data_IF_614081981862
#
_entry.id   IF_614081981862
#
_cell.length_a   1.000
_cell.length_b   1.000
_cell.length_c   1.000
_cell.angle_alpha   90.00
_cell.angle_beta   90.00
_cell.angle_gamma   90.00
#
_symmetry.space_group_name_H-M   'P 1'
#
loop_
_entity.id
_entity.type
_entity.pdbx_description
1 polymer ?
#
# COMPACT_ATOMS: atom_id res chain seq x y z
N UNK A 1 31.66 -24.28 -11.59
CA UNK A 1 31.69 -22.64 -10.94
C UNK A 1 30.36 -21.87 -11.46
N UNK A 2 29.64 -21.62 -10.83
CA UNK A 2 28.01 -21.14 -11.78
C UNK A 2 28.53 -19.40 -11.53
N UNK A 3 29.48 -19.43 -12.94
CA UNK A 3 30.07 -18.13 -13.54
C UNK A 3 28.56 -17.17 -14.11
N UNK A 4 27.72 -18.18 -15.60
CA UNK A 4 26.64 -17.49 -15.99
C UNK A 4 25.64 -16.73 -14.83
N UNK A 5 25.51 -17.57 -13.55
CA UNK A 5 24.47 -17.11 -12.52
C UNK A 5 24.69 -15.78 -12.01
N UNK A 6 26.02 -15.38 -11.78
CA UNK A 6 26.65 -14.54 -10.85
C UNK A 6 26.71 -13.10 -11.50
N UNK A 7 27.21 -13.60 -13.23
CA UNK A 7 26.76 -12.49 -14.34
C UNK A 7 25.85 -11.81 -14.53
N UNK A 8 24.34 -12.79 -14.19
CA UNK A 8 23.19 -12.51 -14.26
C UNK A 8 23.00 -11.93 -13.22
N UNK A 9 23.33 -12.42 -12.04
CA UNK A 9 22.95 -11.19 -10.66
C UNK A 9 23.57 -9.97 -10.74
N UNK A 10 24.70 -10.21 -10.94
CA UNK A 10 25.61 -8.91 -11.44
C UNK A 10 24.70 -7.57 -12.27
N UNK A 11 24.39 -8.01 -13.88
CA UNK A 11 23.57 -7.25 -14.34
C UNK A 11 21.98 -7.15 -13.51
N UNK A 12 21.34 -7.66 -12.88
CA UNK A 12 20.37 -7.31 -12.30
C UNK A 12 20.55 -6.41 -11.18
N UNK A 13 21.83 -6.69 -10.59
CA UNK A 13 22.00 -5.67 -9.45
C UNK A 13 22.24 -3.72 -10.14
N UNK A 14 22.82 -3.82 -11.42
CA UNK A 14 23.21 -2.72 -12.15
C UNK A 14 21.62 -2.13 -12.27
N UNK A 15 21.08 -3.24 -12.83
CA UNK A 15 19.91 -2.61 -14.06
C UNK A 15 18.86 -2.08 -12.28
N UNK A 16 19.09 -2.70 -11.13
CA UNK A 16 17.62 -2.81 -9.94
C UNK A 16 18.42 -0.91 -9.53
N UNK A 17 19.85 -0.74 -9.29
CA UNK A 17 19.88 0.28 -8.76
C UNK A 17 20.06 1.39 -9.95
N UNK A 18 20.53 1.54 -10.67
CA UNK A 18 20.18 2.64 -12.02
C UNK A 18 19.59 2.75 -13.16
N UNK A 19 19.01 1.74 -13.07
CA UNK A 19 18.06 1.88 -13.99
C UNK A 19 18.53 1.91 -15.55
N UNK A 20 18.02 2.18 -16.63
CA UNK A 20 18.80 2.77 -17.71
C UNK A 20 20.00 3.16 -17.67
N UNK A 21 20.88 4.01 -16.95
CA UNK A 21 21.91 4.25 -16.97
C UNK A 21 22.65 3.36 -16.96
N UNK A 22 22.90 2.35 -16.42
CA UNK A 22 23.31 1.42 -16.78
C UNK A 22 23.37 0.41 -17.63
N UNK A 23 22.41 0.52 -18.48
CA UNK A 23 21.90 -0.38 -19.94
C UNK A 23 23.31 -1.08 -20.37
N UNK A 24 24.83 -0.18 -20.66
CA UNK A 24 25.78 -0.38 -21.12
C UNK A 24 26.42 -1.83 -20.49
N UNK A 25 26.19 -1.51 -18.71
CA UNK A 25 26.87 -2.37 -18.01
C UNK A 25 26.26 -3.39 -17.71
N UNK A 26 24.59 -3.24 -17.99
CA UNK A 26 24.12 -4.70 -17.80
C UNK A 26 24.01 -5.52 -19.19
N UNK A 27 24.40 -4.82 -20.20
CA UNK A 27 24.89 -5.30 -21.51
C UNK A 27 25.92 -6.44 -21.52
N UNK A 28 26.97 -5.93 -20.76
CA UNK A 28 28.51 -6.67 -20.57
C UNK A 28 27.88 -7.70 -20.18
N UNK A 29 27.49 -7.37 -18.72
CA UNK A 29 26.92 -8.52 -17.88
C UNK A 29 26.07 -10.09 -18.80
N UNK A 30 25.43 -9.54 -19.49
CA UNK A 30 24.57 -9.88 -20.27
C UNK A 30 24.65 -11.17 -21.25
N UNK A 31 26.09 -10.55 -21.76
CA UNK A 31 26.96 -10.90 -23.23
C UNK A 31 28.01 -12.17 -22.51
N UNK A 32 28.34 -11.54 -21.36
CA UNK A 32 29.54 -12.37 -20.77
C UNK A 32 28.76 -13.65 -19.90
N UNK A 33 27.54 -13.41 -19.08
CA UNK A 33 27.18 -14.73 -19.13
C UNK A 33 26.34 -15.69 -20.41
N UNK A 34 26.23 -15.14 -21.56
CA UNK A 34 25.64 -15.74 -22.77
C UNK A 34 27.43 -16.56 -22.96
N UNK A 35 28.22 -16.09 -22.74
CA UNK A 35 29.85 -16.57 -23.13
C UNK A 35 30.39 -17.14 -22.43
N UNK A 36 29.73 -17.46 -21.27
CA UNK A 36 30.08 -18.27 -20.10
C UNK A 36 29.94 -19.61 -20.25
N UNK A 37 31.20 -20.35 -20.20
CA UNK A 37 31.06 -22.19 -20.16
C UNK A 37 30.13 -22.80 -19.29
N UNK A 38 30.15 -22.23 -18.22
CA UNK A 38 28.88 -22.61 -16.97
C UNK A 38 27.80 -21.39 -16.93
N UNK A 39 26.70 -22.28 -17.59
CA UNK A 39 25.27 -21.54 -17.30
C UNK A 39 24.55 -22.31 -16.34
N UNK A 40 25.13 -23.23 -15.40
CA UNK A 40 24.72 -24.25 -14.31
C UNK A 40 23.41 -22.96 -13.33
N UNK A 41 22.17 -22.93 -13.52
CA UNK A 41 21.23 -22.49 -12.81
C UNK A 41 20.64 -21.13 -13.59
N UNK A 42 21.10 -21.67 -14.72
CA UNK A 42 20.62 -19.89 -15.55
C UNK A 42 19.84 -20.61 -16.69
N UNK A 43 18.48 -19.94 -17.01
CA UNK A 43 17.85 -19.83 -18.36
C UNK A 43 18.95 -19.02 -19.67
N UNK A 44 19.14 -19.61 -20.49
CA UNK A 44 20.10 -19.35 -21.81
C UNK A 44 18.87 -18.28 -22.38
N UNK A 45 17.91 -19.07 -22.95
CA UNK A 45 16.97 -18.49 -23.70
C UNK A 45 16.08 -17.29 -22.93
N UNK A 46 15.84 -16.97 -22.06
CA UNK A 46 15.60 -16.32 -21.03
C UNK A 46 16.15 -14.83 -21.20
N UNK A 47 17.99 -15.48 -20.64
CA UNK A 47 18.94 -14.45 -20.65
C UNK A 47 19.27 -13.76 -22.47
N UNK A 48 18.76 -14.36 -23.31
CA UNK A 48 18.99 -13.91 -24.90
C UNK A 48 17.70 -12.95 -25.14
N UNK A 49 16.58 -13.45 -24.63
CA UNK A 49 15.79 -12.41 -24.56
C UNK A 49 15.65 -10.78 -23.98
N UNK A 50 16.33 -11.24 -22.87
CA UNK A 50 16.43 -9.96 -22.19
C UNK A 50 17.29 -9.18 -22.84
N UNK A 51 18.68 -9.59 -23.30
CA UNK A 51 19.61 -8.77 -24.20
C UNK A 51 18.62 -7.82 -25.50
N UNK A 52 17.70 -8.75 -26.24
CA UNK A 52 16.92 -8.35 -26.81
C UNK A 52 16.11 -6.84 -26.22
N UNK A 53 15.16 -6.82 -25.54
CA UNK A 53 14.38 -5.98 -24.70
C UNK A 53 15.40 -4.81 -24.13
N UNK A 54 16.65 -5.17 -23.41
CA UNK A 54 17.41 -4.17 -23.12
C UNK A 54 18.08 -3.43 -24.45
N UNK A 55 18.50 -3.78 -25.78
CA UNK A 55 18.63 -3.53 -26.93
C UNK A 55 17.47 -2.72 -27.13
N UNK A 56 16.18 -3.08 -26.99
CA UNK A 56 15.54 -1.98 -27.28
C UNK A 56 14.87 -1.00 -26.12
N UNK A 57 15.55 -0.87 -25.26
CA UNK A 57 15.59 0.50 -24.02
C UNK A 57 14.81 -0.17 -22.97
N UNK A 58 13.72 -1.64 -23.20
CA UNK A 58 13.22 -2.04 -22.15
C UNK A 58 13.80 -2.60 -20.74
N UNK A 59 14.26 -2.08 -20.10
CA UNK A 59 14.69 -2.14 -18.55
C UNK A 59 13.84 -2.61 -17.77
N UNK A 60 12.40 -2.53 -18.01
CA UNK A 60 11.31 -3.13 -16.95
C UNK A 60 11.21 -4.86 -17.59
N UNK A 61 11.10 -4.99 -18.62
CA UNK A 61 10.89 -6.01 -18.92
C UNK A 61 12.51 -7.11 -19.23
N UNK A 62 13.52 -6.38 -18.97
CA UNK A 62 14.66 -7.04 -19.09
C UNK A 62 15.03 -7.71 -17.34
N UNK A 63 14.44 -7.01 -17.15
CA UNK A 63 14.90 -7.11 -15.28
C UNK A 63 14.07 -8.54 -15.21
N UNK A 64 12.73 -8.03 -15.72
CA UNK A 64 11.89 -9.28 -15.15
C UNK A 64 11.98 -11.14 -15.82
N UNK A 65 12.58 -10.66 -17.36
CA UNK A 65 13.49 -12.13 -17.72
C UNK A 65 14.50 -12.27 -17.25
N UNK A 66 15.02 -11.50 -16.95
CA UNK A 66 16.45 -12.17 -16.04
C UNK A 66 16.88 -12.83 -14.72
N UNK A 67 15.51 -11.86 -13.90
CA UNK A 67 15.03 -12.58 -12.77
C UNK A 67 14.41 -14.10 -12.69
N UNK A 68 13.55 -14.32 -14.06
CA UNK A 68 12.60 -15.38 -14.34
C UNK A 68 14.12 -16.68 -14.83
N UNK A 69 15.09 -16.11 -15.47
CA UNK A 69 16.05 -16.77 -16.37
C UNK A 69 16.87 -17.26 -14.65
N UNK A 70 16.91 -16.74 -13.66
CA UNK A 70 17.72 -17.75 -12.57
C UNK A 70 16.82 -17.90 -11.46
N UNK A 71 15.70 -18.45 -11.75
CA UNK A 71 14.46 -18.19 -10.50
C UNK A 71 14.37 -19.58 -10.13
N UNK A 72 14.76 -20.29 -10.77
CA UNK A 72 14.72 -22.14 -10.51
C UNK A 72 16.62 -22.12 -9.44
N UNK A 73 17.60 -21.71 -9.62
CA UNK A 73 18.58 -21.91 -8.78
C UNK A 73 18.27 -20.71 -7.87
N UNK A 74 17.72 -19.26 -7.62
CA UNK A 74 17.33 -19.06 -6.39
C UNK A 74 15.98 -19.68 -5.46
N UNK A 75 15.08 -20.37 -6.31
CA UNK A 75 14.75 -21.57 -5.22
C UNK A 75 15.45 -22.27 -4.66
N UNK A 76 16.40 -23.26 -4.82
CA UNK A 76 17.03 -24.04 -4.88
C UNK A 76 18.06 -23.71 -3.48
N UNK A 77 18.08 -22.21 -3.33
CA UNK A 77 19.11 -21.72 -2.63
C UNK A 77 18.59 -21.60 -0.90
N UNK A 78 19.02 -22.19 -0.01
CA UNK A 78 18.40 -21.90 1.53
C UNK A 78 18.24 -20.38 1.38
N UNK A 79 16.99 -20.56 2.52
CA UNK A 79 16.16 -18.84 2.80
C UNK A 79 17.40 -18.39 3.75
N UNK A 80 17.54 -17.03 3.33
CA UNK A 80 18.72 -16.42 4.33
C UNK A 80 17.35 -16.60 5.80
N UNK A 81 18.20 -16.87 6.64
CA UNK A 81 17.17 -16.43 8.12
C UNK A 81 18.20 -15.34 8.53
N UNK A 82 17.59 -14.53 9.56
CA UNK A 82 18.42 -13.00 10.23
C UNK A 82 19.10 -13.22 10.50
N UNK A 83 20.02 -14.32 11.46
CA UNK A 83 21.03 -14.59 11.45
C UNK A 83 22.02 -14.33 10.07
N UNK A 84 21.69 -14.68 9.22
CA UNK A 84 22.69 -14.53 7.86
C UNK A 84 22.92 -13.85 7.14
N UNK A 85 22.10 -12.69 7.99
CA UNK A 85 22.23 -11.49 6.34
C UNK A 85 22.29 -9.86 7.53
N UNK A 86 23.57 -10.75 8.63
CA UNK A 86 23.88 -9.49 9.40
C UNK A 86 23.18 -8.86 9.96
N UNK A 87 21.70 -8.49 9.76
CA UNK A 87 20.75 -7.92 10.38
C UNK A 87 20.35 -9.15 11.28
N UNK A 88 20.78 -8.74 12.45
CA UNK A 88 19.88 -9.74 13.46
C UNK A 88 18.61 -9.03 13.56
N UNK A 89 17.58 -9.71 13.36
CA UNK A 89 15.92 -8.93 13.30
C UNK A 89 16.14 -9.84 15.28
N UNK A 90 16.65 -8.56 16.14
CA UNK A 90 16.00 -8.43 17.08
C UNK A 90 14.58 -8.68 17.24
N UNK A 91 13.99 -9.52 17.40
CA UNK A 91 12.44 -9.96 17.92
C UNK A 91 12.34 -9.27 19.11
N UNK A 92 11.91 -7.79 18.84
CA UNK A 92 11.71 -7.17 19.69
C UNK A 92 10.53 -8.00 20.52
N UNK A 93 10.56 -9.09 21.72
CA UNK A 93 9.71 -9.19 22.52
C UNK A 93 8.87 -8.38 23.16
N UNK A 94 8.48 -7.38 22.06
CA UNK A 94 7.08 -6.34 22.66
C UNK A 94 5.80 -7.53 22.99
N UNK A 95 5.89 -7.56 24.23
CA UNK A 95 4.58 -8.45 25.07
C UNK A 95 3.38 -8.28 23.98
N UNK A 96 2.89 -9.25 23.63
CA UNK A 96 1.71 -9.61 22.46
C UNK A 96 0.63 -8.48 23.68
N UNK A 97 -0.34 -7.68 23.43
CA UNK A 97 -1.16 -7.34 23.59
C UNK A 97 -1.84 -7.93 24.14
N UNK A 98 -1.92 -8.05 26.12
CA UNK A 98 -2.02 -8.66 26.81
C UNK A 98 -3.75 -8.68 26.87
N UNK A 99 -4.39 -9.37 27.44
CA UNK A 99 -6.09 -9.23 27.66
C UNK A 99 -6.38 -7.67 28.35
N UNK A 100 -7.30 -6.89 27.67
CA UNK A 100 -7.71 -5.91 27.83
C UNK A 100 -7.52 -5.62 29.48
N UNK A 101 -6.87 -4.62 29.83
CA UNK A 101 -6.37 -4.34 31.38
C UNK A 101 -7.77 -3.24 31.86
N UNK A 102 -8.19 -3.80 33.25
CA UNK A 102 -9.46 -3.32 33.77
C UNK A 102 -9.33 -1.63 33.44
N UNK A 103 -8.37 -1.36 33.17
CA UNK A 103 -8.28 0.05 32.63
C UNK A 103 -8.90 0.36 31.45
N UNK A 104 -8.27 -0.31 30.87
CA UNK A 104 -9.05 -0.55 29.14
C UNK A 104 -10.64 -0.33 29.43
N UNK A 105 -11.22 -1.11 30.26
CA UNK A 105 -12.16 -1.78 30.36
C UNK A 105 -13.17 -0.70 31.06
N UNK A 106 -12.69 0.12 31.65
CA UNK A 106 -13.14 1.57 32.37
C UNK A 106 -13.37 2.40 31.79
N UNK A 107 -11.71 2.74 30.55
CA UNK A 107 -12.02 3.93 29.73
C UNK A 107 -13.46 3.62 28.33
N UNK A 108 -13.46 2.41 28.15
CA UNK A 108 -14.64 1.79 27.53
C UNK A 108 -15.75 2.18 27.71
N UNK A 109 -16.04 1.73 29.26
CA UNK A 109 -17.20 1.63 29.78
C UNK A 109 -17.53 3.12 29.61
N UNK A 110 -16.81 3.81 30.06
CA UNK A 110 -16.93 5.66 29.96
C UNK A 110 -17.77 6.10 29.21
N UNK A 111 -16.55 5.86 27.77
CA UNK A 111 -16.95 6.25 26.70
C UNK A 111 -18.14 5.55 25.96
N UNK A 112 -18.87 4.85 26.41
CA UNK A 112 -19.85 4.37 26.05
C UNK A 112 -21.09 4.89 27.03
N UNK A 113 -20.88 5.74 28.08
CA UNK A 113 -21.94 6.04 28.95
C UNK A 113 -21.92 7.76 28.45
N UNK A 114 -20.70 7.98 28.45
CA UNK A 114 -20.69 9.50 27.16
C UNK A 114 -21.96 9.55 26.21
N UNK A 115 -21.45 8.81 25.08
CA UNK A 115 -22.05 8.37 23.74
C UNK A 115 -23.75 8.16 24.22
N UNK A 116 -23.88 7.55 24.85
CA UNK A 116 -25.78 7.40 25.39
C UNK A 116 -26.13 8.58 26.66
N UNK A 117 -25.19 9.03 27.12
CA UNK A 117 -25.62 10.66 27.56
C UNK A 117 -26.06 11.45 26.75
N UNK A 118 -24.94 11.50 26.09
CA UNK A 118 -25.23 12.82 24.93
C UNK A 118 -26.51 12.62 23.98
N UNK A 119 -26.70 11.81 23.65
CA UNK A 119 -27.44 10.99 22.60
C UNK A 119 -28.79 11.35 23.80
N UNK A 120 -29.25 11.10 24.43
CA UNK A 120 -29.99 10.79 25.33
C UNK A 120 -30.54 12.58 25.50
N UNK A 121 -29.57 13.36 25.73
CA UNK A 121 -29.80 14.37 26.21
C UNK A 121 -30.12 15.29 24.65
N UNK A 122 -29.23 14.88 23.80
CA UNK A 122 -29.99 15.31 22.36
C UNK A 122 -31.12 15.10 21.81
N UNK A 123 -32.20 13.95 22.30
CA UNK A 123 -33.08 13.55 22.06
C UNK A 123 -34.02 14.31 22.78
N UNK A 124 -33.51 14.19 24.23
CA UNK A 124 -34.51 14.80 25.14
C UNK A 124 -34.68 16.73 24.74
N UNK A 125 -33.71 17.30 24.74
CA UNK A 125 -33.38 18.63 24.18
C UNK A 125 -34.12 19.50 23.07
N UNK A 126 -34.60 17.77 22.16
CA UNK A 126 -34.27 18.04 20.79
C UNK A 126 -36.13 19.42 20.91
N UNK A 127 -36.23 20.50 20.28
CA UNK A 127 -37.43 21.33 20.14
C UNK A 127 -37.94 20.96 19.96
N UNK A 128 -39.53 20.98 20.11
CA UNK A 128 -40.64 20.84 19.10
C UNK A 128 -40.91 21.64 17.94
N UNK A 129 -40.28 22.96 18.42
CA UNK A 129 -40.68 24.15 17.44
C UNK A 129 -39.40 23.91 16.66
N UNK A 130 -39.55 22.99 15.61
CA UNK A 130 -39.03 23.20 13.87
C UNK A 130 -39.26 24.57 13.22
N UNK A 131 -38.05 25.25 12.91
CA UNK A 131 -38.70 26.07 11.61
C UNK A 131 -39.53 26.29 10.72
N UNK A 132 -40.20 24.74 10.80
CA UNK A 132 -41.32 25.02 9.64
C UNK A 132 -42.15 25.09 10.29
N UNK A 133 -42.61 24.93 11.70
CA UNK A 133 -43.58 25.92 12.53
C UNK A 133 -43.53 27.10 12.71
N UNK A 134 -42.54 27.51 12.76
CA UNK A 134 -42.60 28.96 12.68
C UNK A 134 -42.93 29.60 11.16
N UNK A 135 -42.51 29.05 10.09
CA UNK A 135 -42.82 29.39 8.89
C UNK A 135 -44.20 29.07 8.38
N UNK A 136 -44.67 28.38 9.17
CA UNK A 136 -45.99 27.99 8.97
C UNK A 136 -46.91 29.09 9.54
N UNK A 137 -46.22 29.66 10.51
CA UNK A 137 -47.10 30.87 11.46
C UNK A 137 -47.06 32.13 10.69
N UNK A 138 -45.74 32.35 10.63
CA UNK A 138 -46.06 33.65 9.62
C UNK A 138 -46.57 33.41 8.36
N UNK A 139 -46.45 32.65 7.68
CA UNK A 139 -47.32 32.63 6.32
C UNK A 139 -48.66 32.79 6.37
N UNK A 140 -49.59 32.10 8.04
CA UNK A 140 -50.49 32.24 8.34
C UNK A 140 -50.71 33.61 8.58
N UNK A 141 -49.80 34.46 9.27
CA UNK A 141 -49.88 36.21 9.68
C UNK A 141 -50.16 36.86 8.65
N UNK A 142 -48.90 37.01 7.27
CA UNK A 142 -48.69 37.88 6.09
C UNK A 142 -50.33 37.38 4.99
N UNK A 143 -50.97 36.41 5.40
CA UNK A 143 -52.06 35.95 4.95
C UNK A 143 -53.14 36.42 5.55
N UNK A 144 -53.29 37.08 7.01
CA UNK A 144 -54.46 37.72 7.16
C UNK A 144 -54.13 38.97 7.11
N UNK A 145 -53.03 39.79 6.96
CA UNK A 145 -52.60 41.22 6.64
C UNK A 145 -53.15 41.38 5.26
N UNK A 146 -52.85 40.92 4.36
CA UNK A 146 -53.28 40.72 3.14
C UNK A 146 -54.82 40.76 2.52
N UNK A 147 -55.93 39.79 3.71
CA UNK A 147 -57.14 39.85 3.53
C UNK A 147 -57.64 41.09 4.30
N UNK A 148 -57.03 41.74 5.32
CA UNK A 148 -57.66 42.97 5.89
C UNK A 148 -57.56 43.97 5.54
N UNK A 149 -56.44 44.36 4.21
CA UNK A 149 -56.51 45.29 3.52
C UNK A 149 -57.11 45.49 2.31
N UNK A 150 -57.70 44.37 1.60
CA UNK A 150 -58.17 43.70 0.97
C UNK A 150 -59.83 44.23 0.76
N UNK A 151 -60.27 44.56 1.88
CA UNK A 151 -61.76 44.81 2.62
C UNK A 151 -62.38 46.08 2.24
N UNK A 152 -60.90 47.01 2.18
CA UNK A 152 -61.39 48.38 2.50
C UNK A 152 -61.27 49.02 0.78
N UNK A 153 -61.68 48.56 -0.07
CA UNK A 153 -62.27 49.05 -1.43
C UNK A 153 -63.56 48.88 -1.54
#
# INVERSE_FOLDING_TARGET
>A
MQEGYLLVQGALGYLAHEGARASDIAMEKIDASLAASDQAGVDVNLVRQAKATLQAGDVATTQELLQKSIATAVSNLPRAVGEDTGTSTVPSDLPGRGPLSTLDWTLLALSVLLVLGGAAGALRSRPHDSIRSLQARLRESTGMQDRAVGTEL
#
